data_IF_861708883991
#
_entry.id   IF_861708883991
#
_cell.length_a   1.000
_cell.length_b   1.000
_cell.length_c   1.000
_cell.angle_alpha   90.00
_cell.angle_beta   90.00
_cell.angle_gamma   90.00
#
_symmetry.space_group_name_H-M   'P 1'
#
loop_
_entity.id
_entity.type
_entity.pdbx_description
1 polymer ?
#
# COMPACT_ATOMS: atom_id res chain seq x y z
N UNK A 1 1.29 -27.47 59.87
CA UNK A 1 0.38 -28.76 58.78
C UNK A 1 -0.12 -27.83 57.80
N UNK A 2 0.28 -28.48 56.70
CA UNK A 2 -0.92 -29.58 55.66
C UNK A 2 -1.99 -28.94 55.51
N UNK A 3 -2.34 -28.53 54.40
CA UNK A 3 -2.06 -29.33 52.68
C UNK A 3 -2.89 -28.19 51.83
N UNK A 4 -2.71 -28.28 50.86
CA UNK A 4 -3.25 -28.14 49.23
C UNK A 4 -4.56 -27.42 49.38
N UNK A 5 -5.66 -27.20 48.16
CA UNK A 5 -5.72 -27.40 46.94
C UNK A 5 -5.97 -25.93 46.00
N UNK A 6 -5.75 -26.34 44.79
CA UNK A 6 -6.38 -25.41 44.02
C UNK A 6 -7.99 -25.50 43.77
N UNK A 7 -8.47 -24.77 43.38
CA UNK A 7 -9.51 -24.77 41.92
C UNK A 7 -9.71 -22.77 41.39
N UNK A 8 -9.51 -22.98 40.55
CA UNK A 8 -10.40 -21.86 39.39
C UNK A 8 -11.93 -22.80 39.24
N UNK A 9 -13.22 -21.21 39.02
CA UNK A 9 -13.27 -21.02 37.67
C UNK A 9 -13.92 -19.22 37.27
N UNK A 10 -14.26 -19.37 36.76
CA UNK A 10 -15.37 -18.45 35.77
C UNK A 10 -15.40 -16.76 36.06
N UNK A 11 -14.83 -16.15 34.95
CA UNK A 11 -15.39 -15.57 33.92
C UNK A 11 -17.26 -15.01 34.31
N UNK A 12 -17.20 -13.90 34.50
CA UNK A 12 -18.33 -13.06 35.03
C UNK A 12 -18.01 -11.75 34.59
N UNK A 13 -18.87 -11.36 33.31
CA UNK A 13 -19.54 -10.02 32.23
C UNK A 13 -19.78 -9.33 33.15
N UNK A 14 -19.09 -7.98 33.29
CA UNK A 14 -19.30 -6.31 33.98
C UNK A 14 -20.49 -6.13 32.54
N UNK A 15 -21.84 -6.19 32.84
CA UNK A 15 -23.05 -5.48 32.24
C UNK A 15 -23.41 -4.19 33.18
N UNK A 16 -23.07 -3.27 32.13
CA UNK A 16 -23.97 -1.57 32.94
C UNK A 16 -25.21 -1.72 32.79
N UNK A 17 -26.06 -0.90 33.32
CA UNK A 17 -27.37 -0.83 34.51
C UNK A 17 -28.12 -0.35 32.81
N UNK A 18 -29.58 -1.09 33.04
CA UNK A 18 -30.33 -0.54 32.21
C UNK A 18 -30.81 1.03 32.59
N UNK A 19 -31.31 1.56 31.94
CA UNK A 19 -32.49 2.69 31.63
C UNK A 19 -33.22 2.65 29.81
N UNK A 20 -34.21 2.32 30.77
CA UNK A 20 -35.46 2.10 29.19
C UNK A 20 -35.90 3.45 29.25
N UNK A 21 -35.55 3.69 28.00
CA UNK A 21 -37.13 4.68 27.19
C UNK A 21 -37.71 3.67 25.93
N UNK A 22 -38.78 3.60 26.28
CA UNK A 22 -39.33 3.01 24.93
C UNK A 22 -39.57 4.07 23.67
N UNK A 23 -39.16 3.89 22.49
CA UNK A 23 -39.45 4.59 21.50
C UNK A 23 -40.01 3.18 20.46
N UNK A 24 -40.72 3.00 20.09
CA UNK A 24 -41.54 1.87 19.29
C UNK A 24 -41.04 2.47 17.61
N UNK A 25 -39.92 1.84 17.56
CA UNK A 25 -39.23 1.77 16.10
C UNK A 25 -38.39 0.83 15.34
N UNK A 26 -39.45 -0.18 14.79
CA UNK A 26 -38.93 -1.51 14.14
C UNK A 26 -37.18 -1.19 13.59
N UNK A 27 -36.20 -1.72 14.30
CA UNK A 27 -35.33 -2.35 14.11
C UNK A 27 -34.89 -3.41 13.31
N UNK A 28 -34.95 -3.41 12.33
CA UNK A 28 -34.54 -3.53 10.80
C UNK A 28 -33.14 -4.66 11.97
N UNK A 29 -32.91 -5.60 12.35
CA UNK A 29 -31.78 -6.01 12.06
C UNK A 29 -31.05 -6.29 10.60
N UNK A 30 -30.19 -5.70 10.26
CA UNK A 30 -29.15 -5.06 9.45
C UNK A 30 -28.68 -6.42 9.17
N UNK A 31 -29.03 -7.71 8.62
CA UNK A 31 -28.37 -8.74 8.62
C UNK A 31 -26.87 -8.30 8.11
N UNK A 32 -25.38 -7.98 8.96
CA UNK A 32 -24.23 -8.73 8.55
C UNK A 32 -23.90 -9.59 7.74
N UNK A 33 -24.32 -8.70 6.35
CA UNK A 33 -23.83 -9.54 5.03
C UNK A 33 -22.53 -9.47 5.35
N UNK A 34 -22.17 -11.34 4.95
CA UNK A 34 -21.35 -11.49 5.59
C UNK A 34 -20.48 -11.21 4.12
N UNK A 35 -19.34 -10.18 4.34
CA UNK A 35 -18.78 -9.51 2.99
C UNK A 35 -17.97 -10.85 2.49
N UNK A 36 -17.97 -10.36 0.90
CA UNK A 36 -16.90 -12.10 0.33
C UNK A 36 -15.21 -11.32 1.12
N UNK A 37 -14.79 -12.74 1.04
CA UNK A 37 -13.54 -12.75 1.48
C UNK A 37 -12.67 -11.88 0.63
N UNK A 38 -12.07 -11.62 1.71
CA UNK A 38 -11.60 -9.87 1.36
C UNK A 38 -10.18 -10.26 -0.18
N UNK A 39 -10.21 -9.12 -1.27
CA UNK A 39 -9.41 -9.80 -2.85
C UNK A 39 -8.93 -8.72 -2.72
N UNK A 40 -7.47 -9.09 -3.25
CA UNK A 40 -6.73 -8.15 -3.80
C UNK A 40 -7.31 -7.30 -5.26
N UNK A 41 -7.89 -6.24 -5.40
CA UNK A 41 -8.44 -5.83 -6.72
C UNK A 41 -7.09 -5.78 -7.68
N UNK A 42 -6.73 -6.07 -8.55
CA UNK A 42 -5.85 -6.02 -9.83
C UNK A 42 -6.80 -5.78 -10.85
N UNK A 43 -6.52 -4.85 -11.43
CA UNK A 43 -6.67 -4.57 -12.44
C UNK A 43 -5.72 -3.41 -14.16
N UNK A 44 -5.93 -2.82 -15.13
CA UNK A 44 -5.04 -2.17 -15.97
C UNK A 44 -5.49 -0.96 -15.90
N UNK A 45 -6.53 -0.19 -15.10
CA UNK A 45 -6.50 1.04 -14.96
C UNK A 45 -8.15 1.33 -13.61
N UNK A 46 -7.34 2.26 -12.83
CA UNK A 46 -7.55 3.06 -11.64
C UNK A 46 -8.74 4.24 -11.98
N UNK A 47 -10.08 4.04 -10.76
CA UNK A 47 -10.91 5.27 -11.35
C UNK A 47 -10.15 6.21 -10.72
N UNK A 48 -10.76 7.55 -11.49
CA UNK A 48 -10.08 8.82 -11.01
C UNK A 48 -10.50 9.21 -9.31
N UNK A 49 -11.33 9.23 -9.23
CA UNK A 49 -11.36 9.64 -7.62
C UNK A 49 -10.78 8.72 -7.11
N UNK A 50 -10.25 7.71 -6.86
CA UNK A 50 -9.61 6.86 -5.88
C UNK A 50 -8.19 7.48 -6.29
N UNK A 51 -7.62 7.53 -7.42
CA UNK A 51 -6.12 8.67 -7.48
C UNK A 51 -6.59 9.76 -6.44
N UNK A 52 -7.46 10.55 -6.94
CA UNK A 52 -7.22 12.13 -6.18
C UNK A 52 -7.38 11.98 -4.64
N UNK A 53 -8.05 10.87 -4.46
CA UNK A 53 -7.82 10.96 -2.73
C UNK A 53 -6.91 9.96 -2.17
N UNK A 54 -6.10 8.79 -2.62
CA UNK A 54 -5.17 8.33 -2.36
C UNK A 54 -3.52 8.55 -2.84
N UNK A 55 -3.53 8.79 -4.09
CA UNK A 55 -2.24 9.00 -4.39
C UNK A 55 -1.72 10.84 -3.78
N UNK A 56 -3.14 11.47 -3.29
CA UNK A 56 -2.89 12.66 -2.69
C UNK A 56 -1.51 12.76 -1.42
N UNK A 57 -0.38 13.61 -1.57
CA UNK A 57 0.69 13.31 -0.74
C UNK A 57 1.00 14.36 0.37
N UNK A 58 -0.47 14.56 0.95
CA UNK A 58 -0.39 15.33 2.35
C UNK A 58 -0.43 14.45 3.49
N UNK A 59 0.35 14.65 4.58
CA UNK A 59 0.85 13.83 5.79
C UNK A 59 -0.16 13.15 6.17
N UNK A 60 -1.80 13.70 6.77
CA UNK A 60 -2.13 13.71 7.33
C UNK A 60 -3.79 13.81 6.66
N UNK A 61 -4.38 12.39 5.99
CA UNK A 61 -5.63 12.49 6.00
C UNK A 61 -6.34 10.98 6.71
N UNK A 62 -7.57 11.42 7.25
CA UNK A 62 -8.21 10.18 8.03
C UNK A 62 -8.49 9.49 6.86
N UNK A 63 -9.01 8.27 7.35
CA UNK A 63 -9.69 7.28 6.07
C UNK A 63 -9.03 6.63 5.04
N UNK A 64 -7.52 7.22 4.86
CA UNK A 64 -6.59 6.27 4.03
C UNK A 64 -6.08 4.89 4.56
N UNK A 65 -6.83 3.87 4.81
CA UNK A 65 -6.84 2.71 5.30
C UNK A 65 -6.44 1.76 4.27
N UNK A 66 -5.84 2.13 3.13
CA UNK A 66 -5.59 1.14 1.83
C UNK A 66 -4.72 1.96 1.45
N UNK A 67 -3.54 1.01 0.71
CA UNK A 67 -2.53 1.23 -0.18
C UNK A 67 -2.72 0.99 -1.65
N UNK A 68 -2.79 1.83 -2.56
CA UNK A 68 -2.66 1.40 -3.76
C UNK A 68 -1.20 1.30 -4.29
N UNK A 69 -1.33 0.47 -4.94
CA UNK A 69 0.09 0.31 -5.76
C UNK A 69 0.09 0.13 -7.12
N UNK A 70 0.09 1.17 -7.71
CA UNK A 70 0.59 0.76 -9.83
C UNK A 70 1.80 0.56 -9.95
N UNK A 71 1.85 -0.47 -11.09
CA UNK A 71 3.22 -1.27 -10.85
C UNK A 71 3.43 -1.37 -12.90
N UNK A 72 4.66 -1.32 -13.23
CA UNK A 72 5.74 -1.36 -14.13
C UNK A 72 6.10 -2.41 -14.24
N UNK A 73 6.62 -3.82 -14.94
CA UNK A 73 7.36 -4.53 -15.17
C UNK A 73 7.88 -5.46 -16.64
N UNK A 74 9.21 -4.45 -16.76
CA UNK A 74 9.64 -4.86 -17.59
C UNK A 74 11.01 -6.01 -17.92
N UNK A 75 10.55 -6.85 -18.11
CA UNK A 75 11.24 -8.43 -18.58
C UNK A 75 12.08 -8.03 -19.87
N UNK A 76 13.80 -8.51 -18.91
CA UNK A 76 14.05 -8.44 -20.44
C UNK A 76 15.26 -10.30 -20.70
N UNK A 77 15.40 -10.74 -21.72
CA UNK A 77 15.08 -12.65 -21.35
C UNK A 77 14.62 -12.69 -22.82
N UNK A 78 15.11 -14.18 -22.95
CA UNK A 78 14.32 -14.86 -24.47
C UNK A 78 13.19 -14.02 -25.10
N UNK A 79 12.34 -13.73 -24.57
CA UNK A 79 11.05 -13.04 -24.77
C UNK A 79 10.92 -12.03 -23.80
N UNK A 80 11.13 -11.04 -24.30
CA UNK A 80 11.03 -9.08 -23.99
C UNK A 80 9.97 -9.15 -23.61
N UNK A 81 9.19 -8.34 -22.03
CA UNK A 81 7.61 -8.35 -22.20
C UNK A 81 7.64 -7.37 -21.45
N UNK A 82 6.75 -6.37 -21.16
CA UNK A 82 6.47 -5.13 -20.58
C UNK A 82 4.56 -5.71 -20.03
N UNK A 83 4.87 -5.12 -18.96
CA UNK A 83 2.98 -5.66 -18.44
C UNK A 83 2.97 -4.15 -17.19
N UNK A 84 1.88 -4.02 -16.91
CA UNK A 84 1.34 -3.09 -15.96
C UNK A 84 -0.06 -3.10 -15.53
N UNK A 85 -0.19 -2.43 -14.33
CA UNK A 85 -1.49 -2.49 -13.75
C UNK A 85 -1.40 -1.93 -12.24
N UNK A 86 -2.45 -2.69 -11.56
CA UNK A 86 -2.75 -1.51 -10.20
C UNK A 86 -3.18 -2.83 -9.29
N UNK A 87 -2.41 -2.72 -8.34
CA UNK A 87 -3.20 -3.35 -7.13
C UNK A 87 -3.77 -2.43 -5.58
N UNK A 88 -4.70 -3.13 -5.36
CA UNK A 88 -5.67 -2.38 -4.03
C UNK A 88 -5.41 -3.23 -2.76
N UNK A 89 -4.92 -2.71 -1.84
CA UNK A 89 -5.29 -3.43 -0.37
C UNK A 89 -6.24 -3.02 0.24
N UNK A 90 -7.46 -4.08 -0.23
CA UNK A 90 -9.02 -3.87 0.14
C UNK A 90 -9.01 -4.67 1.90
N UNK A 91 -8.47 -4.23 2.99
CA UNK A 91 -8.41 -4.60 4.39
C UNK A 91 -8.24 -6.05 4.62
N UNK A 92 -6.88 -6.35 5.44
CA UNK A 92 -7.21 -7.11 7.21
C UNK A 92 -6.03 -8.67 6.73
N UNK A 93 -5.81 -9.03 5.27
CA UNK A 93 -5.24 -9.96 4.58
C UNK A 93 -3.14 -10.08 4.19
N UNK A 94 -2.47 -9.33 3.72
CA UNK A 94 -1.74 -8.65 3.08
C UNK A 94 -1.46 -7.32 2.25
N UNK A 95 -0.17 -6.97 2.41
CA UNK A 95 -0.28 -5.53 1.79
C UNK A 95 0.20 -5.59 0.73
N UNK A 96 0.00 -4.79 -0.46
CA UNK A 96 0.14 -4.46 -1.91
C UNK A 96 1.29 -4.95 -2.10
N UNK A 97 2.46 -4.86 -1.45
CA UNK A 97 4.05 -5.00 -1.78
C UNK A 97 3.85 -6.70 -1.78
N UNK A 98 3.76 -7.19 -0.61
CA UNK A 98 3.43 -8.70 -0.57
C UNK A 98 2.48 -9.66 -1.59
N UNK A 99 1.18 -8.71 -1.84
CA UNK A 99 0.27 -9.22 -3.15
C UNK A 99 1.18 -9.04 -4.41
N UNK A 100 1.86 -8.40 -4.45
CA UNK A 100 2.58 -7.93 -5.68
C UNK A 100 3.40 -9.47 -5.90
N UNK A 101 4.41 -9.96 -4.71
CA UNK A 101 5.48 -10.42 -4.98
C UNK A 101 4.49 -11.99 -4.88
N UNK A 102 3.60 -11.84 -4.75
CA UNK A 102 2.79 -13.36 -4.72
C UNK A 102 2.28 -13.68 -5.30
N UNK A 103 1.25 -12.66 -6.61
CA UNK A 103 0.57 -13.01 -7.36
C UNK A 103 0.94 -12.14 -9.30
N UNK A 104 1.97 -11.57 -9.19
CA UNK A 104 2.45 -10.55 -10.09
C UNK A 104 3.76 -11.01 -10.55
N UNK A 105 4.77 -11.67 -9.50
CA UNK A 105 5.72 -11.49 -10.10
C UNK A 105 6.25 -12.76 -8.92
N UNK A 106 5.43 -13.63 -8.88
CA UNK A 106 5.97 -15.03 -8.01
C UNK A 106 7.05 -15.59 -7.91
N UNK A 107 7.36 -16.16 -9.48
CA UNK A 107 9.12 -16.12 -9.70
C UNK A 107 9.86 -15.47 -10.41
N UNK A 108 11.00 -14.95 -10.38
CA UNK A 108 12.26 -14.48 -11.41
C UNK A 108 12.42 -15.51 -12.19
N UNK A 109 12.05 -15.59 -13.50
CA UNK A 109 12.54 -16.55 -14.14
C UNK A 109 14.47 -16.84 -14.47
N UNK A 110 15.21 -17.52 -14.39
CA UNK A 110 16.57 -17.87 -14.26
C UNK A 110 17.27 -17.20 -15.63
N UNK A 111 17.83 -16.38 -15.12
CA UNK A 111 18.55 -15.80 -16.15
C UNK A 111 17.63 -14.55 -17.31
N UNK A 112 17.04 -14.35 -16.71
CA UNK A 112 15.74 -13.09 -17.03
C UNK A 112 16.50 -12.14 -15.90
N UNK A 113 16.06 -10.50 -16.43
CA UNK A 113 16.48 -9.37 -15.64
C UNK A 113 14.83 -8.81 -15.79
N UNK A 114 14.31 -8.52 -14.11
CA UNK A 114 13.04 -8.02 -14.00
C UNK A 114 13.02 -6.40 -13.98
N UNK A 115 13.18 -5.42 -14.71
CA UNK A 115 13.21 -4.54 -14.02
C UNK A 115 11.62 -3.78 -13.84
N UNK A 116 11.50 -3.57 -12.26
CA UNK A 116 10.36 -2.92 -11.73
C UNK A 116 10.18 -1.90 -11.14
N UNK A 117 9.26 -0.66 -11.69
CA UNK A 117 9.28 0.07 -11.21
C UNK A 117 7.20 0.24 -10.28
N UNK A 118 7.68 0.71 -9.16
CA UNK A 118 6.01 0.42 -8.25
C UNK A 118 6.07 2.17 -8.19
N UNK A 119 4.40 2.71 -8.40
CA UNK A 119 4.47 3.77 -7.71
C UNK A 119 3.41 3.75 -6.78
N UNK A 120 3.29 4.30 -5.30
CA UNK A 120 2.63 4.36 -4.35
C UNK A 120 2.36 5.23 -3.67
N UNK A 121 1.17 5.52 -3.16
CA UNK A 121 0.42 6.53 -2.28
C UNK A 121 1.66 6.86 -1.14
N UNK A 122 2.12 6.10 -0.14
CA UNK A 122 3.18 5.99 0.62
C UNK A 122 3.99 5.03 0.75
N UNK A 123 5.59 5.41 1.22
CA UNK A 123 6.49 3.92 1.44
C UNK A 123 6.12 2.85 2.53
N UNK A 124 6.64 1.74 2.34
CA UNK A 124 6.45 0.03 2.93
C UNK A 124 6.33 0.57 3.85
N UNK A 125 5.60 -0.31 5.00
CA UNK A 125 6.14 -0.75 6.54
C UNK A 125 7.07 -1.41 6.93
N UNK A 126 7.74 -1.42 8.19
CA UNK A 126 9.03 -2.49 8.19
C UNK A 126 8.84 -3.50 7.81
N UNK A 127 7.88 -4.55 7.95
CA UNK A 127 7.05 -5.71 7.72
C UNK A 127 7.29 -5.48 6.22
N UNK A 128 6.71 -4.98 5.41
CA UNK A 128 7.18 -5.10 3.93
C UNK A 128 8.64 -4.72 3.68
N UNK A 129 8.86 -3.72 3.86
CA UNK A 129 10.46 -3.04 3.39
C UNK A 129 11.45 -4.60 3.82
N UNK A 130 11.14 -5.08 4.91
CA UNK A 130 11.79 -6.57 5.27
C UNK A 130 11.34 -7.51 3.95
N UNK A 131 10.16 -7.76 3.25
CA UNK A 131 10.24 -8.73 2.29
C UNK A 131 10.43 -8.42 1.23
N UNK A 132 10.41 -6.61 0.83
CA UNK A 132 11.56 -6.48 -0.29
C UNK A 132 12.53 -6.76 -0.22
N UNK A 133 13.26 -6.50 0.68
CA UNK A 133 14.46 -6.73 0.48
C UNK A 133 15.00 -8.63 0.89
N UNK A 134 13.89 -9.30 0.98
CA UNK A 134 13.87 -10.72 1.26
C UNK A 134 14.62 -11.12 -0.64
N UNK A 135 13.02 -10.11 -1.20
CA UNK A 135 12.93 -10.96 -2.25
C UNK A 135 14.03 -10.06 -3.73
N UNK A 136 14.72 -9.54 -3.30
CA UNK A 136 15.94 -8.73 -3.50
C UNK A 136 16.80 -9.47 -3.62
N UNK A 137 17.12 -9.66 -2.18
CA UNK A 137 18.29 -10.66 -1.72
C UNK A 137 18.58 -12.23 -2.62
N UNK A 138 16.83 -12.81 -2.97
CA UNK A 138 16.76 -13.88 -3.40
C UNK A 138 16.64 -14.09 -4.86
N UNK A 139 16.39 -12.77 -5.38
CA UNK A 139 16.60 -12.91 -6.92
C UNK A 139 17.54 -11.88 -7.21
N UNK A 140 18.72 -11.95 -7.60
CA UNK A 140 19.54 -10.98 -8.40
C UNK A 140 18.85 -10.57 -9.78
N UNK A 141 18.57 -11.12 -10.62
CA UNK A 141 17.86 -10.17 -11.82
C UNK A 141 16.56 -9.44 -11.40
N UNK A 142 16.37 -9.10 -10.46
CA UNK A 142 14.94 -8.32 -10.00
C UNK A 142 15.99 -6.52 -9.13
N UNK A 143 15.30 -6.00 -10.30
CA UNK A 143 15.72 -4.30 -9.99
C UNK A 143 14.37 -3.71 -9.70
N UNK A 144 14.32 -3.33 -8.41
CA UNK A 144 13.14 -2.53 -7.80
C UNK A 144 13.09 -1.30 -7.99
N UNK A 145 12.32 -0.20 -8.38
CA UNK A 145 12.28 1.03 -8.40
C UNK A 145 11.11 1.18 -7.17
N UNK A 146 11.32 2.01 -6.40
CA UNK A 146 9.50 2.69 -5.61
C UNK A 146 9.82 3.98 -5.33
N UNK A 147 8.43 4.35 -6.52
CA UNK A 147 8.55 5.72 -6.36
C UNK A 147 7.18 5.95 -5.56
N UNK A 148 7.41 6.96 -4.09
CA UNK A 148 6.72 7.21 -2.96
C UNK A 148 6.08 8.54 -3.62
N UNK A 149 4.79 8.33 -2.70
CA UNK A 149 4.35 9.91 -3.05
C UNK A 149 4.43 11.12 -1.17
N UNK A 150 4.57 10.27 -0.56
CA UNK A 150 5.14 10.95 0.99
C UNK A 150 5.70 9.32 1.99
N UNK A 151 6.59 9.46 2.96
CA UNK A 151 7.00 8.15 3.54
C UNK A 151 6.06 8.60 4.60
N UNK A 152 6.04 6.73 5.36
CA UNK A 152 5.39 6.65 6.26
C UNK A 152 5.73 6.56 7.72
N UNK A 153 5.19 7.11 8.55
CA UNK A 153 5.92 6.87 9.93
C UNK A 153 7.26 7.43 10.10
N UNK A 154 8.12 8.41 8.88
CA UNK A 154 9.40 8.74 8.58
C UNK A 154 9.98 8.83 10.11
N UNK A 155 10.02 9.79 11.14
CA UNK A 155 10.28 9.89 12.29
C UNK A 155 10.71 8.90 12.75
N UNK A 156 9.94 7.44 12.88
CA UNK A 156 10.25 5.95 14.07
C UNK A 156 11.37 5.79 12.98
N UNK A 157 12.58 5.53 14.49
CA UNK A 157 13.61 4.83 13.84
C UNK A 157 13.62 3.62 13.61
N UNK A 158 12.67 3.21 13.84
CA UNK A 158 12.73 1.35 13.05
C UNK A 158 11.93 1.72 11.36
N UNK A 159 11.22 2.60 11.18
CA UNK A 159 11.06 2.88 9.75
C UNK A 159 12.32 3.40 9.17
N UNK A 160 13.09 4.36 9.78
CA UNK A 160 14.77 4.90 8.95
C UNK A 160 15.13 3.67 8.79
N UNK A 161 15.37 2.84 10.03
CA UNK A 161 16.31 1.48 9.88
C UNK A 161 15.89 0.47 8.18
N UNK A 162 14.10 0.40 8.10
CA UNK A 162 13.51 -0.31 7.39
C UNK A 162 13.95 0.22 5.86
N UNK A 163 13.87 1.90 5.63
CA UNK A 163 14.45 2.57 4.70
C UNK A 163 15.57 2.11 3.78
N UNK A 164 16.59 2.48 5.12
CA UNK A 164 18.41 2.36 4.92
C UNK A 164 18.40 0.59 4.07
N UNK A 165 17.63 -0.26 4.93
CA UNK A 165 18.02 -1.78 4.88
C UNK A 165 17.78 -2.21 3.39
N UNK A 166 16.63 -1.54 2.77
CA UNK A 166 15.99 -1.29 1.10
C UNK A 166 16.84 -0.85 -0.02
N UNK A 167 17.76 0.05 0.38
CA UNK A 167 18.72 0.95 -0.13
C UNK A 167 19.98 -0.30 -0.02
N UNK A 168 20.30 -0.53 0.73
CA UNK A 168 21.40 -1.91 0.96
C UNK A 168 21.19 -2.85 0.42
N UNK A 169 19.93 -3.56 0.08
CA UNK A 169 19.40 -4.18 -0.55
C UNK A 169 19.35 -4.25 -2.11
N UNK A 170 19.28 -2.95 -2.50
CA UNK A 170 19.66 -2.49 -3.95
C UNK A 170 17.94 -2.02 -4.51
N UNK A 171 17.13 -1.80 -3.37
CA UNK A 171 16.13 -1.17 -3.80
C UNK A 171 16.19 0.67 -4.17
N UNK A 172 16.02 0.97 -5.30
CA UNK A 172 16.12 2.58 -5.18
C UNK A 172 14.73 3.06 -4.89
N UNK A 173 14.56 3.71 -4.23
CA UNK A 173 13.71 4.29 -3.24
C UNK A 173 13.82 5.98 -3.88
N UNK A 174 12.31 6.64 -4.05
CA UNK A 174 12.48 7.94 -4.95
C UNK A 174 11.56 8.49 -3.88
N UNK A 175 11.13 9.66 -3.83
CA UNK A 175 10.42 10.72 -3.89
C UNK A 175 9.57 11.14 -5.23
N UNK A 176 8.13 10.76 -5.55
CA UNK A 176 7.63 11.09 -6.77
C UNK A 176 7.65 12.69 -6.81
N UNK A 177 7.85 12.87 -8.16
CA UNK A 177 8.17 14.28 -8.46
C UNK A 177 6.33 14.76 -9.40
N UNK A 178 6.17 15.98 -9.05
CA UNK A 178 4.58 16.40 -10.10
C UNK A 178 4.07 15.87 -11.43
N UNK A 179 5.54 15.73 -12.18
CA UNK A 179 5.54 15.26 -13.33
C UNK A 179 5.27 13.36 -13.25
N UNK A 180 5.84 12.88 -12.37
CA UNK A 180 5.41 11.32 -11.53
C UNK A 180 4.00 10.93 -11.48
N UNK A 181 3.25 12.01 -10.64
CA UNK A 181 1.63 12.11 -10.82
C UNK A 181 0.69 12.23 -11.75
N UNK A 182 1.42 12.94 -12.87
CA UNK A 182 1.09 13.20 -14.25
C UNK A 182 1.27 11.74 -14.99
N UNK A 183 2.22 11.19 -14.44
CA UNK A 183 2.63 9.86 -15.13
C UNK A 183 1.90 8.93 -15.28
N UNK A 184 1.70 8.93 -14.09
CA UNK A 184 0.57 8.13 -13.23
C UNK A 184 -0.86 7.97 -13.67
N UNK A 185 -1.76 9.55 -13.46
CA UNK A 185 -2.85 9.97 -14.12
C UNK A 185 -2.98 9.34 -15.73
N UNK A 186 -2.11 9.57 -16.44
CA UNK A 186 -1.89 9.30 -17.89
C UNK A 186 -2.20 7.82 -18.17
N UNK A 187 -1.44 6.94 -17.56
CA UNK A 187 -0.80 5.36 -17.80
C UNK A 187 -2.18 4.35 -17.08
N UNK A 188 -2.40 5.03 -15.85
CA UNK A 188 -3.15 3.97 -14.64
C UNK A 188 -4.79 4.33 -14.20
N UNK A 189 -4.62 5.36 -14.55
CA UNK A 189 -5.93 5.81 -14.27
C UNK A 189 -7.36 5.99 -15.58
N UNK A 190 -8.10 5.40 -15.10
CA UNK A 190 -9.52 5.16 -16.23
C UNK A 190 -9.93 6.59 -16.41
N UNK A 191 -10.16 6.79 -18.25
CA UNK A 191 -10.53 8.35 -18.59
C UNK A 191 -11.60 8.23 -19.05
N UNK A 192 -12.68 9.41 -18.92
CA UNK A 192 -13.83 8.62 -19.15
C UNK A 192 -14.32 8.06 -20.54
N UNK A 193 -14.71 7.10 -20.89
CA UNK A 193 -15.11 7.46 -22.15
C UNK A 193 -15.85 7.96 -23.16
N UNK A 194 -15.22 8.69 -24.62
CA UNK A 194 -16.09 10.00 -25.27
C UNK A 194 -16.13 10.95 -24.60
N UNK A 195 -14.89 11.43 -23.86
CA UNK A 195 -14.38 12.95 -23.35
C UNK A 195 -13.04 12.58 -23.93
N UNK A 196 -12.63 14.42 -23.89
CA UNK A 196 -11.23 14.19 -24.19
C UNK A 196 -10.32 13.89 -23.03
N UNK A 197 -9.56 13.51 -22.78
CA UNK A 197 -8.41 12.41 -22.00
C UNK A 197 -8.32 13.98 -20.90
N UNK A 198 -8.77 13.46 -19.44
CA UNK A 198 -8.51 14.98 -18.67
C UNK A 198 -7.66 14.78 -18.69
N UNK A 199 -6.88 16.37 -18.22
CA UNK A 199 -5.49 16.29 -17.63
C UNK A 199 -5.47 16.15 -16.42
N UNK A 200 -4.28 16.00 -15.70
CA UNK A 200 -4.27 16.04 -14.53
C UNK A 200 -3.90 17.68 -14.19
N UNK A 201 -4.83 18.00 -12.54
CA UNK A 201 -5.07 18.77 -12.01
C UNK A 201 -4.35 18.42 -11.04
N UNK A 202 -2.88 19.12 -11.02
CA UNK A 202 -2.05 19.09 -9.51
C UNK A 202 -2.76 19.63 -8.34
N UNK A 203 -2.33 19.35 -7.25
CA UNK A 203 -2.92 20.19 -5.89
C UNK A 203 -2.26 21.19 -5.45
N UNK A 204 -2.54 21.88 -4.59
CA UNK A 204 -1.72 22.93 -4.56
C UNK A 204 -0.81 22.71 -4.32
N UNK A 205 -0.23 22.36 -3.07
CA UNK A 205 1.02 21.69 -2.14
C UNK A 205 2.19 20.48 -2.83
N UNK A 206 1.57 20.14 -4.55
CA UNK A 206 2.44 18.95 -4.48
C UNK A 206 3.82 19.00 -4.73
N UNK A 207 4.14 20.61 -5.00
CA UNK A 207 5.86 20.72 -5.34
C UNK A 207 6.57 20.88 -3.64
N UNK A 208 5.61 21.56 -3.22
CA UNK A 208 5.94 21.68 -1.70
C UNK A 208 6.38 20.44 -1.06
N UNK A 209 5.11 19.38 -0.91
CA UNK A 209 5.22 18.39 -0.37
C UNK A 209 6.38 17.14 -1.01
N UNK A 210 6.40 17.61 -2.27
CA UNK A 210 7.64 16.67 -3.17
C UNK A 210 9.04 16.78 -2.33
N UNK A 211 9.68 18.61 -2.24
CA UNK A 211 10.22 18.98 -1.40
C UNK A 211 10.73 18.37 -0.16
N UNK A 212 9.72 18.69 0.60
CA UNK A 212 9.92 18.31 2.15
C UNK A 212 10.03 16.63 2.32
N UNK A 213 9.79 15.31 1.28
CA UNK A 213 9.95 14.64 1.90
C UNK A 213 11.48 13.99 0.96
N UNK A 214 11.51 14.66 -0.35
CA UNK A 214 12.81 14.42 -0.96
C UNK A 214 14.22 14.91 0.02
N UNK A 215 14.16 16.11 1.03
CA UNK A 215 14.60 16.42 1.96
C UNK A 215 14.93 15.19 3.01
N UNK A 216 13.68 14.92 3.66
CA UNK A 216 13.49 13.83 4.44
C UNK A 216 14.47 12.24 4.44
N UNK A 217 13.96 11.95 3.04
CA UNK A 217 14.33 10.29 2.68
C UNK A 217 15.77 11.09 2.31
N UNK A 218 16.61 12.01 2.13
CA UNK A 218 17.87 12.32 1.68
C UNK A 218 18.45 11.95 3.05
N UNK A 219 17.60 12.56 4.22
CA UNK A 219 18.42 12.78 5.10
C UNK A 219 18.89 11.12 6.04
N UNK A 220 17.88 10.95 5.92
CA UNK A 220 17.52 8.77 6.06
C UNK A 220 18.35 8.10 5.52
N UNK A 221 18.74 8.15 4.05
CA UNK A 221 19.13 7.47 3.20
C UNK A 221 21.27 7.41 2.80
#
# INVERSE_FOLDING_TARGET
KMAEKQEEPSNAQNGEPDNAEEGEGKKKKVKREDLPPFEIVTGERLPAIFFKFQFRNVEYSSGRNKTFLCYVVETQGKEPSTSRGYLEDEHAAAHAEMAFFNSILPTCQPGARHDVTWYVSSSPCVTCAQRICEALRKNKGLRLTIMVGRLFMWEEPEMQAALRSMKEAGCKLRIMKPQDFEYVWKNFVEQEEGEEAKSFVPWEDIQENFQYYEEKLAEIL
#
